data_IF_093049035273
#
_entry.id   IF_093049035273
#
_cell.length_a   1.000
_cell.length_b   1.000
_cell.length_c   1.000
_cell.angle_alpha   90.00
_cell.angle_beta   90.00
_cell.angle_gamma   90.00
#
_symmetry.space_group_name_H-M   'P 1'
#
loop_
_entity.id
_entity.type
_entity.pdbx_description
1 polymer ?
#
# COMPACT_ATOMS: atom_id res chain seq x y z
N UNK A 1 13.06 6.65 -5.84
CA UNK A 1 11.49 5.73 -5.96
C UNK A 1 10.67 6.31 -7.30
N UNK A 2 9.43 5.19 -7.77
CA UNK A 2 8.81 5.91 -8.11
C UNK A 2 7.75 6.55 -7.57
N UNK A 3 7.27 7.56 -7.99
CA UNK A 3 6.10 8.85 -6.99
C UNK A 3 5.46 7.95 -5.97
N UNK A 4 4.29 6.42 -6.72
CA UNK A 4 3.97 5.76 -5.78
C UNK A 4 4.56 4.52 -5.59
N UNK A 5 4.34 4.33 -3.78
CA UNK A 5 4.52 2.43 -3.91
C UNK A 5 3.83 1.67 -3.87
N UNK A 6 3.59 0.94 -4.36
CA UNK A 6 2.35 -0.19 -4.11
C UNK A 6 3.02 -1.23 -2.94
N UNK A 7 2.82 -1.01 -1.91
CA UNK A 7 2.98 -1.98 -0.43
C UNK A 7 1.96 -3.17 -0.79
N UNK A 8 2.78 -4.08 -1.26
CA UNK A 8 2.41 -5.01 -1.71
C UNK A 8 1.78 -6.26 -0.60
N UNK A 9 2.95 -6.51 0.64
CA UNK A 9 1.81 -6.94 1.92
C UNK A 9 1.89 -8.30 2.11
N UNK A 10 1.84 -9.31 2.96
CA UNK A 10 2.51 -10.43 3.02
C UNK A 10 0.89 -11.67 2.43
N UNK A 11 0.20 -11.13 2.62
CA UNK A 11 -1.37 -11.56 2.00
C UNK A 11 -1.12 -11.80 0.07
N UNK A 12 -0.39 -10.83 -0.31
CA UNK A 12 -0.33 -10.82 -1.75
C UNK A 12 1.21 -11.50 -1.69
N UNK A 13 1.90 -11.01 -1.21
CA UNK A 13 3.58 -11.78 -1.22
C UNK A 13 3.28 -13.32 -1.23
N UNK A 14 2.71 -13.84 -0.58
CA UNK A 14 2.77 -15.81 -0.14
C UNK A 14 1.15 -16.38 -1.17
N UNK A 15 0.19 -15.79 -1.26
CA UNK A 15 -0.79 -16.53 -1.78
C UNK A 15 -1.12 -15.98 -3.40
N UNK A 16 -1.73 -17.08 -4.28
CA UNK A 16 -1.32 -17.02 -5.47
C UNK A 16 -3.00 -16.25 -5.75
N UNK A 17 -3.52 -16.23 -4.88
CA UNK A 17 -5.08 -15.67 -5.57
C UNK A 17 -4.78 -14.11 -5.43
N UNK A 18 -4.36 -13.58 -4.29
CA UNK A 18 -4.08 -12.52 -3.81
C UNK A 18 -2.81 -11.81 -4.78
N UNK A 19 -1.89 -12.51 -4.95
CA UNK A 19 -1.49 -12.25 -6.02
C UNK A 19 -1.25 -11.72 -7.75
N UNK A 20 -2.77 -12.52 -8.02
CA UNK A 20 -3.53 -11.79 -9.24
C UNK A 20 -4.32 -10.75 -8.92
N UNK A 21 -5.16 -10.47 -7.56
CA UNK A 21 -5.28 -9.30 -7.12
C UNK A 21 -4.18 -8.02 -7.16
N UNK A 22 -2.92 -7.95 -6.49
CA UNK A 22 -1.87 -7.54 -6.67
C UNK A 22 -1.94 -6.94 -8.09
N UNK A 23 -1.00 -8.38 -8.85
CA UNK A 23 -0.90 -7.46 -10.11
C UNK A 23 -2.01 -6.95 -11.20
N UNK A 24 -3.81 -7.52 -11.00
CA UNK A 24 -4.52 -6.43 -11.34
C UNK A 24 -4.60 -5.00 -11.08
N UNK A 25 -4.10 -4.68 -9.57
CA UNK A 25 -4.15 -3.52 -9.32
C UNK A 25 -3.08 -2.48 -9.81
N UNK A 26 -1.77 -3.35 -9.62
CA UNK A 26 -0.97 -2.15 -9.69
C UNK A 26 -0.87 -1.99 -11.64
N UNK A 27 -1.53 -3.24 -12.34
CA UNK A 27 -1.44 -3.03 -13.90
C UNK A 27 -2.35 -1.83 -14.04
N UNK A 28 -3.52 -1.33 -13.12
CA UNK A 28 -4.95 -0.24 -13.40
C UNK A 28 -4.21 1.01 -13.05
N UNK A 29 -3.57 0.63 -12.14
CA UNK A 29 -1.86 2.11 -11.85
C UNK A 29 -1.57 2.94 -12.86
N UNK A 30 -0.61 1.59 -13.15
CA UNK A 30 0.18 1.86 -14.84
C UNK A 30 -0.56 2.43 -15.67
N UNK A 31 -1.70 1.88 -16.30
CA UNK A 31 -2.68 1.83 -17.47
C UNK A 31 -3.20 3.88 -17.25
N UNK A 32 -3.65 3.87 -15.47
CA UNK A 32 -3.93 5.12 -15.51
C UNK A 32 -2.87 6.53 -15.82
N UNK A 33 -1.36 5.82 -15.80
CA UNK A 33 -0.33 6.60 -15.96
C UNK A 33 0.30 7.03 -14.78
N UNK A 34 0.08 6.75 -13.52
CA UNK A 34 0.76 6.33 -12.47
C UNK A 34 2.28 5.86 -12.59
N UNK A 35 3.12 6.92 -11.90
CA UNK A 35 4.76 6.74 -12.08
C UNK A 35 4.59 5.33 -10.58
N UNK A 36 4.47 3.73 -10.79
CA UNK A 36 4.07 3.16 -9.69
C UNK A 36 5.46 2.08 -9.77
N UNK A 37 6.21 1.74 -8.01
CA UNK A 37 6.73 0.50 -8.39
C UNK A 37 6.43 -0.09 -6.45
N UNK A 38 6.99 -1.35 -6.33
CA UNK A 38 6.82 -2.27 -5.47
C UNK A 38 8.04 -1.81 -4.95
N UNK A 39 8.53 -1.82 -3.12
CA UNK A 39 9.67 -2.38 -2.29
C UNK A 39 10.60 -3.70 -2.75
N UNK A 40 9.76 -5.02 -3.49
CA UNK A 40 10.34 -5.72 -3.54
C UNK A 40 11.13 -6.42 -2.12
N UNK A 41 11.91 -6.86 -2.42
CA UNK A 41 12.83 -7.75 -0.75
C UNK A 41 13.33 -6.18 -0.02
N UNK A 42 12.98 -4.93 -0.01
CA UNK A 42 12.92 -4.24 0.60
C UNK A 42 11.87 -3.96 1.32
N UNK A 43 10.28 -4.43 1.98
CA UNK A 43 9.21 -4.51 1.59
C UNK A 43 8.95 -5.45 3.16
N UNK A 44 9.61 -4.90 4.25
CA UNK A 44 9.17 -5.42 5.65
C UNK A 44 7.46 -5.68 6.08
N UNK A 45 6.90 -6.50 6.42
CA UNK A 45 5.50 -6.92 7.26
C UNK A 45 5.05 -4.99 7.81
N UNK A 46 4.07 -4.91 7.80
CA UNK A 46 3.20 -3.89 8.28
C UNK A 46 3.50 -4.23 10.11
N UNK A 47 3.43 -5.08 10.62
CA UNK A 47 3.78 -5.43 11.76
C UNK A 47 1.86 -5.28 12.35
N UNK A 48 0.98 -5.27 11.63
CA UNK A 48 -0.22 -5.38 11.82
C UNK A 48 -0.93 -6.55 13.07
N UNK A 49 -0.58 -8.38 12.74
CA UNK A 49 -0.53 -9.29 13.87
C UNK A 49 0.15 -8.97 14.78
N UNK A 50 1.31 -8.92 15.01
CA UNK A 50 1.71 -8.57 16.12
C UNK A 50 1.06 -7.58 17.40
N UNK A 51 0.96 -6.05 16.77
CA UNK A 51 0.09 -5.24 17.28
C UNK A 51 -1.05 -6.01 18.10
N UNK A 52 -1.73 -6.44 16.95
CA UNK A 52 -3.10 -6.90 17.23
C UNK A 52 -3.05 -7.78 18.24
N UNK A 53 -2.04 -9.01 18.08
CA UNK A 53 -1.60 -9.52 19.09
C UNK A 53 -1.23 -9.09 20.78
N UNK A 54 -0.96 -7.86 20.57
CA UNK A 54 -0.56 -7.14 21.75
C UNK A 54 1.04 -6.95 21.89
N UNK A 55 1.73 -7.93 20.94
CA UNK A 55 3.24 -7.96 20.98
C UNK A 55 3.98 -6.36 20.74
N UNK A 56 3.32 -5.15 21.26
CA UNK A 56 4.11 -4.01 20.85
C UNK A 56 5.59 -4.02 20.73
N UNK A 57 6.06 -4.38 21.01
CA UNK A 57 7.47 -4.52 21.03
C UNK A 57 7.71 -4.88 19.50
N UNK A 58 7.26 -6.03 19.16
CA UNK A 58 7.90 -6.79 17.82
C UNK A 58 7.29 -5.51 16.84
N UNK A 59 5.79 -5.32 17.12
CA UNK A 59 5.33 -3.92 16.37
C UNK A 59 6.26 -2.76 15.92
N UNK A 60 6.97 -2.24 17.00
CA UNK A 60 7.38 -0.99 16.88
C UNK A 60 8.93 -1.10 16.11
N UNK A 61 9.51 -2.50 16.42
CA UNK A 61 10.57 -3.22 15.90
C UNK A 61 10.37 -3.16 14.32
N UNK A 62 9.18 -3.73 14.07
CA UNK A 62 8.57 -4.00 12.53
C UNK A 62 8.32 -2.47 11.78
N UNK A 63 7.81 -1.08 12.81
CA UNK A 63 7.37 -0.10 11.90
C UNK A 63 8.62 0.85 11.63
N UNK A 64 9.45 0.98 12.85
CA UNK A 64 10.64 1.72 12.63
C UNK A 64 11.74 1.39 11.74
N UNK A 65 11.78 0.01 11.42
CA UNK A 65 12.39 -0.51 10.34
C UNK A 65 12.07 -0.12 8.68
N UNK A 66 10.70 -0.46 8.79
CA UNK A 66 10.27 -0.02 7.41
C UNK A 66 9.92 1.43 7.38
N UNK A 67 10.02 2.26 8.18
CA UNK A 67 9.73 3.89 8.08
C UNK A 67 11.50 4.07 7.99
N UNK A 68 12.50 3.60 8.36
CA UNK A 68 13.60 3.81 7.93
C UNK A 68 13.91 3.64 6.53
N UNK A 69 13.52 2.38 5.85
CA UNK A 69 13.67 1.82 4.88
C UNK A 69 12.50 3.29 3.33
N UNK A 70 11.35 3.52 4.12
CA UNK A 70 10.96 4.71 3.60
C UNK A 70 11.40 5.58 2.97
N UNK A 71 12.09 6.09 4.42
CA UNK A 71 12.72 7.68 4.04
C UNK A 71 14.11 7.39 3.72
N UNK A 72 14.70 6.20 3.54
CA UNK A 72 16.54 6.26 2.78
C UNK A 72 16.03 6.20 1.53
N UNK A 73 14.98 5.30 1.03
CA UNK A 73 14.09 5.76 -0.49
C UNK A 73 13.28 6.93 -0.94
N UNK A 74 13.20 7.70 -0.02
CA UNK A 74 12.24 8.86 -0.48
C UNK A 74 11.06 8.37 -0.35
N UNK A 75 10.21 7.79 0.08
CA UNK A 75 9.24 7.80 -0.39
C UNK A 75 8.12 8.08 0.31
N UNK A 76 7.19 8.55 -0.34
CA UNK A 76 6.13 9.82 -0.53
C UNK A 76 4.47 9.12 -0.02
N UNK A 77 4.46 8.46 -0.95
CA UNK A 77 3.06 7.70 -1.35
C UNK A 77 2.60 6.24 -1.55
N UNK A 78 2.27 5.85 -0.44
CA UNK A 78 2.07 4.45 -0.20
C UNK A 78 0.63 4.18 -0.75
N UNK A 79 0.24 3.14 -1.84
CA UNK A 79 -0.83 2.35 -2.33
C UNK A 79 -1.00 0.90 -1.44
N UNK A 80 -2.03 0.67 -0.45
CA UNK A 80 -2.30 -0.43 0.05
C UNK A 80 -3.52 -1.25 -0.32
N UNK A 81 -3.36 -2.33 -0.73
CA UNK A 81 -4.78 -2.83 -1.26
C UNK A 81 -5.23 -3.73 0.08
N UNK A 82 -4.66 -4.29 1.01
CA UNK A 82 -4.90 -4.90 2.17
C UNK A 82 -5.36 -3.72 3.28
N UNK A 83 -6.81 -3.50 3.79
CA UNK A 83 -7.28 -2.98 4.78
C UNK A 83 -6.39 -2.54 6.05
N UNK A 84 -5.77 -3.41 6.78
CA UNK A 84 -4.82 -3.86 8.11
C UNK A 84 -3.41 -2.82 7.56
N UNK A 85 -3.07 -3.26 6.36
CA UNK A 85 -1.88 -2.44 5.70
C UNK A 85 -2.18 -1.02 5.90
N UNK A 86 -3.59 -0.48 4.88
CA UNK A 86 -3.67 0.84 4.77
C UNK A 86 -3.80 1.34 6.72
N UNK A 87 -4.42 0.43 7.03
CA UNK A 87 -4.63 1.44 8.70
C UNK A 87 -3.23 1.29 9.34
N UNK A 88 -2.55 0.47 9.40
CA UNK A 88 -1.38 0.43 10.00
C UNK A 88 -0.35 1.36 9.48
N UNK A 89 -0.13 1.56 8.07
CA UNK A 89 0.89 2.69 7.88
C UNK A 89 0.54 4.32 7.88
N UNK A 90 -1.02 4.77 7.26
CA UNK A 90 -1.29 5.51 7.29
C UNK A 90 -2.30 6.22 8.83
N UNK A 91 -2.49 5.37 9.65
CA UNK A 91 -2.80 5.77 11.09
C UNK A 91 -1.63 5.46 12.10
N UNK A 92 -0.61 4.40 12.38
CA UNK A 92 -0.01 4.09 13.12
C UNK A 92 1.02 4.00 13.07
N UNK A 93 1.61 4.14 11.92
CA UNK A 93 3.30 4.46 11.09
C UNK A 93 3.76 6.03 11.93
N UNK A 94 2.69 7.19 11.86
CA UNK A 94 3.18 8.28 12.14
C UNK A 94 3.43 8.71 13.59
N UNK A 95 3.01 7.56 14.52
CA UNK A 95 3.62 7.82 16.11
C UNK A 95 5.75 6.99 15.70
N UNK A 96 5.98 6.64 14.45
CA UNK A 96 7.29 6.07 14.72
C UNK A 96 7.83 7.12 13.44
N UNK A 97 7.28 8.39 13.12
CA UNK A 97 8.58 9.23 12.37
C UNK A 97 7.99 9.35 10.66
N UNK A 98 6.40 8.26 10.34
CA UNK A 98 5.90 8.59 9.06
C UNK A 98 4.74 9.71 9.01
N UNK A 99 4.68 10.47 10.09
CA UNK A 99 3.45 11.46 9.34
C UNK A 99 3.36 12.58 8.15
N UNK A 100 4.61 12.20 7.44
CA UNK A 100 4.23 12.76 5.93
C UNK A 100 4.16 12.05 5.10
N UNK A 101 3.99 10.65 5.37
CA UNK A 101 3.64 9.70 4.48
C UNK A 101 2.33 9.35 4.26
N UNK A 102 1.53 9.58 2.94
CA UNK A 102 0.65 9.52 2.34
C UNK A 102 0.39 8.23 1.68
N UNK A 103 -0.63 7.59 2.69
CA UNK A 103 -1.42 6.33 2.52
C UNK A 103 -2.56 6.29 2.07
N UNK A 104 -3.22 5.77 1.16
CA UNK A 104 -4.47 5.27 -0.34
C UNK A 104 -4.47 4.02 0.18
N UNK A 105 -5.44 4.04 0.51
CA UNK A 105 -6.42 2.64 -0.02
C UNK A 105 -6.27 2.34 -1.63
N UNK A 106 -6.64 1.07 -1.90
CA UNK A 106 -6.33 0.87 -3.77
C UNK A 106 -7.80 1.39 -4.22
N UNK A 107 -9.24 1.32 -3.32
CA UNK A 107 -10.37 1.82 -3.53
C UNK A 107 -10.43 3.34 -4.10
N UNK A 108 -9.25 3.62 -2.95
CA UNK A 108 -9.67 5.49 -3.15
C UNK A 108 -9.07 5.72 -4.18
N UNK A 109 -7.81 5.23 -4.50
CA UNK A 109 -7.09 5.71 -5.63
C UNK A 109 -7.47 5.72 -7.20
N UNK A 110 -8.05 4.30 -6.85
CA UNK A 110 -8.91 4.02 -8.37
C UNK A 110 -10.11 4.96 -8.53
N UNK A 111 -11.01 4.96 -7.67
CA UNK A 111 -12.30 6.03 -7.94
C UNK A 111 -11.58 7.38 -8.18
N UNK A 112 -10.49 7.63 -7.35
CA UNK A 112 -9.85 8.98 -7.68
C UNK A 112 -9.57 9.44 -9.21
N UNK A 113 -9.10 8.32 -9.67
CA UNK A 113 -8.29 7.70 -11.01
C UNK A 113 -9.65 7.85 -12.24
N UNK A 114 -10.45 6.86 -12.09
CA UNK A 114 -11.71 7.57 -12.67
C UNK A 114 -12.43 8.52 -12.73
N UNK A 115 -12.63 9.50 -11.76
CA UNK A 115 -13.10 11.56 -11.81
C UNK A 115 -11.94 11.74 -12.28
N UNK A 116 -11.13 11.08 -12.51
CA UNK A 116 -9.63 12.66 -13.51
C UNK A 116 -10.21 11.71 -14.71
N UNK A 117 -11.00 10.82 -15.00
CA UNK A 117 -11.12 10.51 -16.59
C UNK A 117 -9.53 9.39 -17.19
N UNK A 118 -9.18 9.04 -16.13
CA UNK A 118 -7.69 8.32 -16.30
C UNK A 118 -7.76 6.60 -15.98
N UNK A 119 -9.07 6.55 -15.75
CA UNK A 119 -9.48 5.22 -15.66
C UNK A 119 -11.01 5.12 -16.51
N UNK A 120 -11.81 4.04 -16.97
CA UNK A 120 -12.61 4.02 -17.49
C UNK A 120 -14.01 4.02 -15.90
N UNK A 121 -14.85 4.46 -16.57
CA UNK A 121 -16.17 4.64 -15.39
C UNK A 121 -16.31 2.93 -15.81
N UNK A 122 -16.86 2.07 -14.71
CA UNK A 122 -17.61 1.01 -14.72
C UNK A 122 -18.96 1.79 -15.33
N UNK A 123 -19.75 1.06 -16.61
CA UNK A 123 -21.32 1.37 -16.84
C UNK A 123 -21.79 0.02 -16.63
N UNK A 124 -22.43 -0.13 -15.97
CA UNK A 124 -23.58 -1.36 -15.64
C UNK A 124 -24.32 -1.02 -17.10
N UNK A 125 -23.59 -2.66 -17.72
CA UNK A 125 -24.54 -3.22 -18.42
C UNK A 125 -25.96 -3.87 -17.78
N UNK A 126 -26.62 -3.39 -17.51
CA UNK A 126 -27.77 -4.00 -16.87
C UNK A 126 -28.62 -4.96 -18.01
N UNK A 127 -28.36 -6.31 -17.32
CA UNK A 127 -28.83 -7.51 -18.31
C UNK A 127 -30.69 -7.36 -17.71
#
# INVERSE_FOLDING_TARGET
>A
PAEYIYFVGCAASFDERNQKVARATISLLKEAGLDVGILGMQEGCSGDPARRAGNEYLFQMLAEANVSTFQELGVKRIVASCPHCFHTLGKEYPDYGADKLEVLHHSQILAKLQDEGRLPRIVDHED
#
